data_IF_553092434489
#
_entry.id   IF_553092434489
#
_cell.length_a   1.000
_cell.length_b   1.000
_cell.length_c   1.000
_cell.angle_alpha   90.00
_cell.angle_beta   90.00
_cell.angle_gamma   90.00
#
_symmetry.space_group_name_H-M   'P 1'
#
loop_
_entity.id
_entity.type
_entity.pdbx_description
1 polymer ?
#
# COMPACT_ATOMS: atom_id res chain seq x y z
N UNK A 1 22.18 14.39 11.08
CA UNK A 1 20.43 14.23 10.86
C UNK A 1 20.35 13.15 9.60
N UNK A 2 19.55 11.64 10.02
CA UNK A 2 19.56 11.08 8.61
C UNK A 2 18.18 11.33 8.47
N UNK A 3 18.08 11.20 6.89
CA UNK A 3 17.42 11.23 5.62
C UNK A 3 16.13 10.01 5.55
N UNK A 4 14.53 10.66 5.56
CA UNK A 4 13.80 10.21 6.36
C UNK A 4 13.46 9.51 5.14
N UNK A 5 13.88 10.09 3.74
CA UNK A 5 12.95 9.80 2.19
C UNK A 5 13.49 8.88 1.72
N UNK A 6 12.81 7.52 0.77
CA UNK A 6 13.84 7.24 -0.28
C UNK A 6 14.56 8.03 -1.52
N UNK A 7 15.40 7.77 -1.47
CA UNK A 7 15.64 8.49 -3.36
C UNK A 7 15.21 7.99 -4.53
N UNK A 8 15.12 8.22 -5.72
CA UNK A 8 15.00 7.20 -7.11
C UNK A 8 16.15 6.41 -6.92
N UNK A 9 17.19 6.59 -6.40
CA UNK A 9 17.89 5.14 -6.80
C UNK A 9 18.04 4.27 -5.81
N UNK A 10 17.21 4.80 -4.97
CA UNK A 10 16.97 3.44 -3.53
C UNK A 10 15.59 2.70 -3.88
N UNK A 11 15.13 3.44 -4.50
CA UNK A 11 14.17 2.77 -5.21
C UNK A 11 13.81 2.24 -6.20
N UNK A 12 14.89 2.44 -7.10
CA UNK A 12 15.46 1.59 -8.46
C UNK A 12 15.96 0.44 -7.84
N UNK A 13 16.87 0.03 -6.61
CA UNK A 13 17.25 -0.86 -6.15
C UNK A 13 16.28 -1.48 -5.11
N UNK A 14 14.93 -1.07 -4.42
CA UNK A 14 14.06 -1.66 -4.08
C UNK A 14 13.41 -2.74 -5.42
N UNK A 15 13.29 -2.20 -6.60
CA UNK A 15 12.65 -2.23 -7.64
C UNK A 15 13.29 -4.04 -8.46
N UNK A 16 14.79 -3.39 -8.04
CA UNK A 16 15.44 -5.04 -8.99
C UNK A 16 15.59 -6.21 -8.10
N UNK A 17 15.35 -5.67 -6.61
CA UNK A 17 15.09 -6.96 -5.56
C UNK A 17 14.21 -7.66 -5.62
N UNK A 18 12.78 -7.17 -6.01
CA UNK A 18 11.44 -7.37 -6.17
C UNK A 18 11.90 -8.74 -7.11
N UNK A 19 12.67 -8.47 -8.02
CA UNK A 19 12.49 -9.76 -9.39
C UNK A 19 12.97 -11.27 -8.89
N UNK A 20 13.78 -11.14 -7.65
CA UNK A 20 14.06 -12.38 -6.61
C UNK A 20 12.83 -13.04 -5.62
N UNK A 21 11.90 -12.20 -5.75
CA UNK A 21 11.09 -12.59 -4.68
C UNK A 21 9.56 -13.12 -5.27
N UNK A 22 8.91 -13.86 -4.56
CA UNK A 22 7.66 -14.48 -5.20
C UNK A 22 6.54 -13.20 -5.63
N UNK A 23 6.16 -13.59 -6.62
CA UNK A 23 5.27 -12.44 -7.20
C UNK A 23 5.91 -11.04 -7.37
N UNK A 24 6.76 -10.71 -8.76
CA UNK A 24 7.91 -9.93 -8.79
C UNK A 24 6.97 -9.14 -9.49
N UNK A 25 6.01 -8.96 -10.14
CA UNK A 25 5.19 -7.92 -10.54
C UNK A 25 4.60 -7.41 -9.79
N UNK A 26 3.28 -8.03 -8.67
CA UNK A 26 2.68 -7.20 -8.04
C UNK A 26 3.49 -6.64 -6.94
N UNK A 27 5.01 -6.79 -6.41
CA UNK A 27 6.02 -6.15 -5.37
C UNK A 27 6.09 -4.82 -5.84
N UNK A 28 6.42 -5.12 -7.30
CA UNK A 28 6.75 -4.09 -8.43
C UNK A 28 5.60 -2.92 -7.91
N UNK A 29 4.33 -3.46 -8.60
CA UNK A 29 2.97 -2.47 -7.88
C UNK A 29 2.83 -1.82 -6.89
N UNK A 30 3.11 -2.53 -6.26
CA UNK A 30 2.70 -2.03 -4.53
C UNK A 30 4.07 -0.42 -4.21
N UNK A 31 5.20 -1.27 -4.80
CA UNK A 31 6.50 -0.03 -4.37
C UNK A 31 5.91 1.02 -5.47
N UNK A 32 5.74 0.92 -6.65
CA UNK A 32 5.30 2.20 -7.52
C UNK A 32 4.23 2.94 -6.77
N UNK A 33 3.11 2.05 -6.89
CA UNK A 33 1.73 2.25 -5.52
C UNK A 33 2.29 3.44 -4.57
N UNK A 34 3.03 2.99 -3.43
CA UNK A 34 3.43 3.79 -2.11
C UNK A 34 4.21 5.08 -2.65
N UNK A 35 4.91 5.06 -3.62
CA UNK A 35 6.09 5.98 -4.53
C UNK A 35 5.36 6.92 -5.11
N UNK A 36 4.76 6.56 -6.20
CA UNK A 36 3.36 8.23 -7.05
C UNK A 36 2.35 8.07 -6.30
N UNK A 37 1.84 7.35 -5.84
CA UNK A 37 0.50 7.41 -5.11
C UNK A 37 0.62 7.81 -3.56
N UNK A 38 1.79 7.95 -2.97
CA UNK A 38 1.61 7.79 -1.46
C UNK A 38 1.00 6.69 -0.51
N UNK A 39 0.42 5.64 -0.65
CA UNK A 39 -0.16 5.06 -0.26
C UNK A 39 0.49 4.46 0.80
N UNK A 40 -0.31 4.36 2.31
CA UNK A 40 0.21 3.52 3.41
C UNK A 40 0.44 2.27 3.31
N UNK A 41 1.82 1.73 3.64
CA UNK A 41 1.87 0.18 3.92
C UNK A 41 0.74 -0.61 3.88
N UNK A 42 -0.33 -0.03 5.04
CA UNK A 42 -1.18 -0.66 5.45
C UNK A 42 -2.90 -0.50 4.64
N UNK A 43 -2.51 0.46 4.11
CA UNK A 43 -3.94 0.62 2.57
C UNK A 43 -3.72 -0.40 1.41
N UNK A 44 -2.25 -0.64 1.35
CA UNK A 44 -2.15 -1.53 0.39
C UNK A 44 -1.73 -2.80 0.28
N UNK A 45 -1.46 -3.59 1.78
CA UNK A 45 -1.71 -4.46 2.41
C UNK A 45 -3.11 -5.58 2.52
N UNK A 46 -4.53 -4.20 2.30
CA UNK A 46 -6.05 -4.15 2.78
C UNK A 46 -5.93 -4.22 0.78
N UNK A 47 -5.51 -3.94 -0.06
CA UNK A 47 -6.11 -3.79 -1.27
C UNK A 47 -6.40 -5.57 -2.46
N UNK A 48 -7.85 -5.00 -2.59
CA UNK A 48 -7.72 -6.42 -3.80
C UNK A 48 -7.82 -6.31 -4.69
N UNK A 49 -7.50 -7.04 -6.03
CA UNK A 49 -7.90 -7.22 -7.16
C UNK A 49 -8.88 -6.49 -7.64
N UNK A 50 -9.62 -6.60 -7.06
CA UNK A 50 -11.44 -6.18 -7.65
C UNK A 50 -11.65 -5.32 -6.94
N UNK A 51 -11.12 -4.07 -6.53
CA UNK A 51 -10.72 -2.82 -5.76
C UNK A 51 -9.69 -1.98 -6.93
N UNK A 52 -9.31 -2.38 -7.84
CA UNK A 52 -8.51 -2.08 -8.67
C UNK A 52 -9.34 -2.18 -10.28
N UNK A 53 -10.11 -1.06 -10.55
CA UNK A 53 -10.74 -0.98 -11.88
C UNK A 53 -9.87 -0.29 -13.28
N UNK A 54 -9.10 -1.39 -14.01
CA UNK A 54 -8.65 -0.55 -15.09
C UNK A 54 -8.98 -0.54 -16.04
N UNK A 55 -9.86 -0.57 -16.27
CA UNK A 55 -10.87 -0.05 -17.49
C UNK A 55 -11.21 1.64 -16.85
N UNK A 56 -12.29 1.48 -15.93
CA UNK A 56 -12.25 3.17 -15.26
C UNK A 56 -11.34 3.72 -14.73
N UNK A 57 -9.66 3.24 -14.79
CA UNK A 57 -8.40 3.95 -14.06
C UNK A 57 -8.65 4.23 -12.91
N UNK A 58 -9.36 3.36 -11.98
CA UNK A 58 -9.98 4.35 -10.65
C UNK A 58 -9.65 3.10 -9.77
N UNK A 59 -8.98 3.06 -8.93
CA UNK A 59 -8.09 2.69 -7.12
C UNK A 59 -8.99 2.72 -6.15
N UNK A 60 -9.96 1.85 -5.56
CA UNK A 60 -10.69 1.66 -4.63
C UNK A 60 -9.70 1.43 -3.55
N UNK A 61 -9.46 2.47 -2.56
CA UNK A 61 -8.85 2.72 -1.35
C UNK A 61 -9.57 1.47 -0.34
N UNK A 62 -9.49 0.61 0.09
CA UNK A 62 -10.04 -0.10 1.50
C UNK A 62 -9.58 0.39 2.58
N UNK A 63 -10.16 1.64 3.69
CA UNK A 63 -9.91 2.21 4.43
C UNK A 63 -9.35 1.11 5.64
N UNK A 64 -8.05 1.52 5.85
CA UNK A 64 -7.70 1.10 6.98
C UNK A 64 -8.69 0.49 8.43
N UNK A 65 -9.13 -0.73 9.01
CA UNK A 65 -9.82 -1.25 10.24
C UNK A 65 -9.31 -0.60 11.11
N UNK A 66 -10.02 1.08 11.12
CA UNK A 66 -9.71 2.04 12.14
C UNK A 66 -10.47 1.70 13.84
N UNK A 67 -10.89 0.72 13.88
CA UNK A 67 -12.13 0.17 14.77
C UNK A 67 -11.01 -0.33 16.00
N UNK A 68 -9.99 -1.16 15.77
CA UNK A 68 -9.43 -1.58 16.80
C UNK A 68 -8.76 -0.50 17.82
N UNK A 69 -8.98 0.73 18.14
CA UNK A 69 -8.53 1.69 18.54
C UNK A 69 -9.64 2.55 19.91
N UNK A 70 -10.76 2.33 19.00
CA UNK A 70 -12.04 3.20 19.97
C UNK A 70 -12.60 2.36 20.80
N UNK A 71 -12.15 2.23 22.06
CA UNK A 71 -12.94 1.87 23.10
C UNK A 71 -13.85 2.18 23.22
N UNK A 72 -15.24 2.56 22.59
CA UNK A 72 -16.06 2.89 23.11
C UNK A 72 -17.12 1.78 23.42
N UNK A 73 -17.71 1.12 24.64
CA UNK A 73 -18.69 0.24 25.22
C UNK A 73 -19.30 0.61 23.90
N UNK A 74 -20.46 -0.66 23.58
CA UNK A 74 -21.58 -0.57 22.57
C UNK A 74 -23.23 -0.03 23.70
N UNK A 75 -23.77 1.05 23.10
CA UNK A 75 -24.74 1.33 23.85
C UNK A 75 -25.95 0.44 24.00
N UNK A 76 -26.06 -0.02 25.63
CA UNK A 76 -26.96 -0.51 26.19
C UNK A 76 -28.31 -0.73 25.85
N UNK A 77 -28.99 -1.82 25.22
CA UNK A 77 -30.39 -2.38 24.91
C UNK A 77 -30.61 -1.99 26.18
#
# INVERSE_FOLDING_TARGET
MKRKYLTQEEIEKLLSATDRMPFPERNRCLILMAFIHGFRASELLGLRLSDIDLAGRQLYIPAPQKWLFNVSPPPSR
#
